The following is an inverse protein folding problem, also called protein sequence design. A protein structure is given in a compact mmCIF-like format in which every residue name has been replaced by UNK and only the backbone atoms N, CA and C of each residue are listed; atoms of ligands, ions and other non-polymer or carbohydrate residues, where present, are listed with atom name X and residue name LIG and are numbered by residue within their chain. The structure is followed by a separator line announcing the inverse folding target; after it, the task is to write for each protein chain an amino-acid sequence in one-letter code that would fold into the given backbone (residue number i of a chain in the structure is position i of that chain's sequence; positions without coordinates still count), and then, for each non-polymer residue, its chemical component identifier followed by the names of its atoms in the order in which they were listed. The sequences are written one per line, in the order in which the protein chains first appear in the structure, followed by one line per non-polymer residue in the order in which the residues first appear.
data_IF_013137443573
#
_entry.id   IF_013137443573
#
_cell.length_a   1.000
_cell.length_b   1.000
_cell.length_c   1.000
_cell.angle_alpha   90.00
_cell.angle_beta   90.00
_cell.angle_gamma   90.00
#
_symmetry.space_group_name_H-M   'P 1'
#
loop_
_entity.id
_entity.type
_entity.pdbx_description
1 polymer ?
#
# COMPACT_ATOMS: atom_id res chain seq x y z
N UNK A 1 -20.24 -11.73 -12.11
CA UNK A 1 -19.29 -10.32 -12.88
C UNK A 1 -17.55 -10.59 -12.79
N UNK A 2 -17.09 -10.88 -13.71
CA UNK A 2 -15.68 -10.95 -13.87
C UNK A 2 -15.28 -9.57 -14.72
N UNK A 3 -13.59 -9.34 -14.58
CA UNK A 3 -13.50 -8.45 -15.07
C UNK A 3 -12.34 -9.17 -15.91
N UNK A 4 -12.13 -8.84 -17.41
CA UNK A 4 -11.33 -9.45 -18.40
C UNK A 4 -10.10 -8.56 -18.69
N UNK A 5 -9.12 -8.72 -18.28
CA UNK A 5 -7.81 -7.76 -18.86
C UNK A 5 -7.16 -8.37 -19.89
N UNK A 6 -7.46 -7.90 -21.26
CA UNK A 6 -6.99 -8.60 -22.80
C UNK A 6 -5.55 -7.60 -23.20
N UNK A 7 -4.84 -8.65 -23.51
CA UNK A 7 -3.94 -8.90 -24.77
C UNK A 7 -2.63 -7.62 -23.51
N UNK A 8 -2.96 -8.12 -22.02
CA UNK A 8 -1.29 -7.42 -21.86
C UNK A 8 -0.19 -8.15 -22.19
N UNK A 9 1.35 -7.89 -21.57
CA UNK A 9 2.24 -8.17 -21.71
C UNK A 9 2.65 -8.80 -20.03
N UNK A 10 2.39 -9.85 -19.80
CA UNK A 10 2.31 -10.64 -18.30
C UNK A 10 4.08 -10.91 -18.07
N UNK A 11 4.42 -10.23 -16.48
CA UNK A 11 5.79 -10.63 -15.75
C UNK A 11 4.68 -10.89 -14.55
N UNK A 12 4.99 -12.33 -14.35
CA UNK A 12 4.29 -13.57 -13.17
C UNK A 12 4.88 -13.30 -12.00
N UNK A 13 6.09 -12.72 -11.61
CA UNK A 13 6.51 -12.59 -10.65
C UNK A 13 7.42 -13.63 -9.81
N UNK A 14 7.06 -14.73 -10.90
CA UNK A 14 8.41 -15.92 -10.47
C UNK A 14 9.91 -15.25 -10.97
N UNK A 15 10.86 -16.77 -9.91
CA UNK A 15 12.13 -16.31 -10.35
C UNK A 15 12.63 -16.10 -11.41
N UNK A 16 11.87 -16.82 -12.79
CA UNK A 16 12.77 -16.98 -14.24
C UNK A 16 11.57 -16.01 -14.64
N UNK A 17 11.05 -15.43 -14.52
CA UNK A 17 10.11 -14.51 -14.79
C UNK A 17 10.54 -14.24 -16.67
N UNK A 18 9.20 -15.33 -17.19
CA UNK A 18 8.90 -15.56 -18.37
C UNK A 18 8.01 -14.44 -18.40
N UNK A 19 8.22 -13.66 -19.41
CA UNK A 19 7.55 -12.99 -20.51
C UNK A 19 6.89 -13.30 -21.00
N UNK A 20 5.59 -13.19 -21.17
CA UNK A 20 4.35 -13.72 -21.94
C UNK A 20 3.80 -12.97 -22.31
N UNK A 21 3.63 -12.73 -24.06
CA UNK A 21 2.98 -11.52 -24.91
C UNK A 21 2.02 -12.23 -25.20
N UNK A 22 0.59 -11.11 -24.73
CA UNK A 22 -0.85 -11.26 -25.53
C UNK A 22 -1.68 -12.13 -24.55
N UNK A 23 -1.50 -11.87 -23.53
CA UNK A 23 -2.22 -12.79 -22.73
C UNK A 23 -3.00 -11.93 -21.97
N UNK A 24 -4.23 -12.37 -21.49
CA UNK A 24 -5.60 -12.16 -20.83
C UNK A 24 -5.79 -12.59 -19.57
N UNK A 25 -6.02 -11.81 -18.79
CA UNK A 25 -6.22 -12.55 -17.01
C UNK A 25 -7.35 -12.22 -16.77
N UNK A 26 -8.52 -13.21 -15.95
CA UNK A 26 -9.34 -12.84 -15.89
C UNK A 26 -9.69 -12.81 -14.17
N UNK A 27 -10.44 -12.07 -13.28
CA UNK A 27 -10.62 -11.20 -12.13
C UNK A 27 -12.02 -11.59 -11.81
N UNK A 28 -12.19 -12.32 -10.57
CA UNK A 28 -13.71 -12.37 -9.95
C UNK A 28 -13.34 -12.56 -8.86
N UNK A 29 -14.33 -11.55 -8.04
CA UNK A 29 -14.29 -11.77 -6.27
C UNK A 29 -12.78 -11.37 -5.32
N UNK A 30 -11.85 -10.55 -6.23
CA UNK A 30 -10.85 -10.05 -5.86
C UNK A 30 -9.54 -11.67 -6.44
N UNK A 31 -9.85 -12.15 -7.01
CA UNK A 31 -8.90 -13.56 -7.06
C UNK A 31 -8.75 -13.85 -8.80
N UNK A 32 -7.56 -14.19 -9.30
CA UNK A 32 -7.72 -14.46 -10.63
C UNK A 32 -7.90 -15.83 -10.51
N UNK A 33 -9.19 -16.02 -11.79
CA UNK A 33 -9.53 -17.03 -12.07
C UNK A 33 -8.77 -17.73 -13.12
N UNK A 34 -8.59 -16.97 -14.25
CA UNK A 34 -7.79 -17.91 -15.40
C UNK A 34 -6.92 -17.19 -15.95
N UNK A 35 -5.54 -17.65 -16.64
CA UNK A 35 -4.67 -16.59 -17.64
C UNK A 35 -4.14 -17.81 -18.87
N UNK A 36 -4.49 -16.90 -19.66
CA UNK A 36 -4.50 -17.15 -21.30
C UNK A 36 -5.44 -16.86 -22.55
N UNK A 37 -5.88 -17.49 -23.49
CA UNK A 37 -6.96 -16.88 -24.03
C UNK A 37 -8.42 -17.29 -23.50
N UNK A 38 -8.80 -15.96 -23.05
CA UNK A 38 -9.80 -15.87 -22.35
C UNK A 38 -11.02 -14.98 -23.62
N UNK A 39 -12.12 -15.69 -23.96
CA UNK A 39 -13.43 -15.30 -24.56
C UNK A 39 -14.52 -14.50 -22.95
N UNK A 40 -14.91 -13.47 -23.26
CA UNK A 40 -15.17 -12.29 -22.11
C UNK A 40 -16.80 -12.78 -22.67
N UNK A 41 -17.58 -13.46 -20.93
CA UNK A 41 -19.09 -13.15 -22.11
C UNK A 41 -19.81 -11.75 -21.75
N UNK A 42 -20.92 -12.29 -22.09
CA UNK A 42 -21.83 -10.88 -21.86
C UNK A 42 -21.78 -9.96 -21.00
N UNK A 43 -21.87 -10.25 -19.98
CA UNK A 43 -21.73 -9.03 -18.82
C UNK A 43 -20.65 -8.90 -17.97
N UNK A 44 -19.27 -9.35 -18.81
CA UNK A 44 -18.04 -8.98 -18.07
C UNK A 44 -17.62 -8.07 -18.54
N UNK A 45 -16.90 -6.87 -17.28
CA UNK A 45 -15.78 -5.83 -17.56
C UNK A 45 -14.95 -6.17 -18.76
N UNK A 46 -14.78 -5.67 -19.59
CA UNK A 46 -13.38 -5.70 -20.46
C UNK A 46 -12.75 -4.64 -20.64
N UNK A 47 -11.30 -4.92 -20.11
CA UNK A 47 -9.98 -3.47 -20.31
C UNK A 47 -8.77 -4.70 -21.49
N UNK A 48 -8.81 -3.49 -22.05
CA UNK A 48 -7.55 -3.62 -23.37
C UNK A 48 -6.51 -2.69 -22.48
N UNK A 49 -5.05 -4.16 -22.38
CA UNK A 49 -4.10 -3.76 -22.29
C UNK A 49 -3.15 -3.54 -23.00
N UNK A 50 -2.94 -3.70 -24.53
CA UNK A 50 -2.44 -3.99 -25.26
C UNK A 50 -1.32 -2.64 -25.18
N UNK A 51 0.03 -3.52 -25.27
CA UNK A 51 1.24 -2.31 -25.02
C UNK A 51 1.29 -2.35 -23.39
N UNK A 52 0.74 -2.30 -22.86
CA UNK A 52 0.97 -2.37 -21.06
C UNK A 52 1.58 -3.63 -20.54
N UNK A 53 2.13 -3.19 -19.84
CA UNK A 53 2.18 -4.47 -18.85
C UNK A 53 2.02 -4.47 -17.53
N UNK A 54 1.59 -6.18 -17.39
CA UNK A 54 1.11 -7.01 -16.08
C UNK A 54 1.48 -7.24 -15.18
N UNK A 55 1.52 -7.16 -13.83
CA UNK A 55 2.55 -7.78 -12.86
C UNK A 55 2.06 -7.72 -11.61
N UNK A 56 2.37 -8.36 -10.78
CA UNK A 56 1.97 -8.27 -9.17
C UNK A 56 2.24 -7.05 -8.74
N UNK A 57 1.62 -6.59 -7.74
CA UNK A 57 2.01 -5.48 -7.01
C UNK A 57 2.80 -5.96 -6.27
N UNK A 58 3.87 -4.61 -5.84
CA UNK A 58 5.00 -4.25 -5.49
C UNK A 58 4.80 -3.98 -3.89
N UNK A 59 5.85 -5.11 -3.15
CA UNK A 59 6.18 -4.98 -1.80
C UNK A 59 7.06 -4.07 -1.36
N UNK A 60 6.51 -3.04 -0.54
CA UNK A 60 7.78 -2.53 0.21
C UNK A 60 8.02 -2.96 1.52
N UNK A 61 8.85 -3.34 2.14
CA UNK A 61 9.00 -4.40 3.73
C UNK A 61 9.54 -3.15 4.69
N UNK A 62 10.09 -1.70 4.11
CA UNK A 62 10.00 -0.91 5.00
C UNK A 62 9.56 0.42 5.13
N UNK A 63 8.43 1.15 5.49
CA UNK A 63 7.85 2.21 5.50
C UNK A 63 7.66 2.73 7.07
N UNK A 64 7.56 4.18 7.28
CA UNK A 64 6.92 5.01 8.24
C UNK A 64 6.38 5.78 7.41
N UNK A 65 5.02 5.68 7.25
CA UNK A 65 3.83 6.14 7.27
C UNK A 65 3.55 7.76 7.76
N UNK A 66 3.82 8.29 8.81
CA UNK A 66 4.20 9.66 9.17
C UNK A 66 4.83 10.22 8.31
N UNK A 67 6.29 9.65 7.38
CA UNK A 67 7.20 10.46 6.90
C UNK A 67 6.85 10.32 5.37
N UNK A 68 6.15 11.47 4.74
CA UNK A 68 6.02 11.79 2.98
C UNK A 68 7.02 11.74 2.03
N UNK A 69 8.22 11.32 3.24
CA UNK A 69 9.33 10.85 2.14
C UNK A 69 10.00 12.03 0.93
N UNK A 70 9.12 13.18 1.50
CA UNK A 70 10.11 14.32 0.70
C UNK A 70 11.36 15.11 1.52
N UNK A 71 12.43 15.59 0.74
CA UNK A 71 13.67 15.88 1.52
C UNK A 71 13.55 17.39 2.34
N UNK A 72 13.71 17.36 3.53
CA UNK A 72 13.40 18.15 4.70
C UNK A 72 14.95 19.17 4.93
N UNK A 73 14.03 20.19 4.56
CA UNK A 73 15.47 21.57 4.52
C UNK A 73 16.03 22.10 5.85
N UNK A 74 15.16 21.40 6.64
CA UNK A 74 15.70 21.67 8.29
C UNK A 74 15.49 20.42 8.81
N UNK A 75 15.97 19.88 9.82
CA UNK A 75 15.31 19.29 11.25
C UNK A 75 14.45 19.78 11.97
N UNK A 76 13.16 18.93 11.58
CA UNK A 76 12.06 18.70 12.35
C UNK A 76 12.14 18.70 14.03
N UNK A 77 11.63 19.27 14.87
CA UNK A 77 11.54 18.37 16.18
C UNK A 77 10.45 17.57 16.36
N UNK A 78 10.68 16.28 16.12
CA UNK A 78 9.97 15.14 15.98
C UNK A 78 9.82 15.02 16.93
N UNK A 79 10.03 15.33 18.14
CA UNK A 79 9.25 15.08 19.46
C UNK A 79 7.98 16.08 19.82
N UNK A 80 7.88 17.23 19.37
CA UNK A 80 7.07 18.35 19.32
C UNK A 80 5.56 18.04 18.27
N UNK A 81 6.25 17.86 16.99
CA UNK A 81 5.28 17.58 16.02
C UNK A 81 4.40 16.08 16.14
N UNK A 82 4.97 14.81 16.77
CA UNK A 82 4.86 13.40 17.66
C UNK A 82 3.15 13.57 18.89
N UNK A 83 3.65 14.90 19.55
CA UNK A 83 3.33 15.45 21.17
C UNK A 83 1.99 15.96 19.94
N UNK A 84 1.97 16.77 19.01
CA UNK A 84 1.05 17.64 18.86
C UNK A 84 0.18 16.73 17.33
N UNK A 85 0.40 16.12 17.36
CA UNK A 85 -0.18 14.92 16.40
C UNK A 85 -0.92 13.55 16.62
N UNK A 86 -0.97 13.53 18.44
CA UNK A 86 -1.44 12.60 19.34
C UNK A 86 -2.15 13.57 20.29
N UNK A 87 -1.88 15.18 20.11
CA UNK A 87 -2.71 16.08 21.34
C UNK A 87 -4.27 15.61 21.25
N UNK A 88 -5.05 15.38 20.74
CA UNK A 88 -6.82 15.34 20.58
C UNK A 88 -6.73 14.46 19.51
N UNK A 89 -8.56 13.59 19.47
CA UNK A 89 -9.02 12.93 18.73
C UNK A 89 -9.12 13.34 17.50
N UNK A 90 -8.96 14.85 17.71
CA UNK A 90 -8.76 16.07 15.86
C UNK A 90 -7.48 15.35 15.17
N UNK A 91 -6.75 15.65 16.47
CA UNK A 91 -5.37 15.70 15.54
C UNK A 91 -4.52 14.29 15.47
N UNK A 92 -5.14 13.16 16.05
CA UNK A 92 -5.10 11.69 15.44
C UNK A 92 -5.94 11.72 14.90
N UNK A 93 -6.84 11.56 14.21
CA UNK A 93 -8.50 11.95 13.04
C UNK A 93 -6.98 12.29 11.96
N UNK A 94 -6.74 13.63 11.90
CA UNK A 94 -5.86 14.42 11.08
C UNK A 94 -4.54 13.69 10.56
N UNK A 95 -3.50 13.14 11.35
CA UNK A 95 -2.85 11.99 11.27
C UNK A 95 -2.85 10.99 10.35
N UNK A 96 -3.89 10.11 11.01
CA UNK A 96 -4.00 9.56 9.87
C UNK A 96 -4.56 9.55 8.51
N UNK A 97 -5.47 10.91 8.54
CA UNK A 97 -5.48 10.47 6.75
C UNK A 97 -4.44 11.25 6.20
N UNK A 98 -3.64 12.14 6.99
CA UNK A 98 -2.04 12.35 6.57
C UNK A 98 -0.94 10.93 5.89
N UNK A 99 -1.63 10.08 7.16
CA UNK A 99 -0.72 8.73 6.73
C UNK A 99 -1.59 7.89 5.09
N UNK A 100 -2.51 8.06 5.63
CA UNK A 100 -3.51 7.34 4.64
C UNK A 100 -3.23 7.73 3.00
N UNK A 101 -2.92 9.29 3.09
CA UNK A 101 -2.72 9.69 1.50
C UNK A 101 -1.03 9.31 1.23
N UNK A 102 -0.25 9.18 2.25
CA UNK A 102 1.01 9.12 2.02
C UNK A 102 0.94 7.28 1.33
N UNK A 103 0.22 6.51 2.11
CA UNK A 103 -0.33 5.18 1.85
C UNK A 103 -0.49 4.90 -0.02
N UNK A 104 -1.56 5.48 -0.36
CA UNK A 104 -2.21 6.11 -1.73
C UNK A 104 -1.71 6.72 -2.70
N UNK A 105 -0.19 7.24 -1.87
CA UNK A 105 0.15 7.81 -3.46
C UNK A 105 1.68 6.35 -3.67
N UNK A 106 2.10 5.89 -2.55
CA UNK A 106 2.47 4.26 -2.87
C UNK A 106 1.70 3.43 -3.35
N UNK A 107 0.21 2.88 -3.47
CA UNK A 107 -0.80 2.45 -4.33
C UNK A 107 -0.34 2.85 -5.41
N UNK A 108 -1.07 4.00 -5.76
CA UNK A 108 -1.12 4.88 -6.86
C UNK A 108 0.78 4.44 -7.68
N UNK A 109 1.72 4.11 -7.43
CA UNK A 109 3.46 3.77 -7.86
C UNK A 109 3.25 2.70 -7.59
N UNK A 110 2.54 1.72 -7.58
CA UNK A 110 2.05 0.07 -7.63
C UNK A 110 2.75 -0.77 -6.41
N UNK A 111 2.67 0.21 -5.44
CA UNK A 111 3.16 -0.84 -3.97
C UNK A 111 1.79 -1.32 -3.51
N UNK A 112 1.62 -2.60 -3.57
CA UNK A 112 0.21 -2.60 -3.26
C UNK A 112 0.07 -3.53 -1.80
N UNK A 113 1.51 -3.79 -1.29
CA UNK A 113 1.46 -4.14 0.49
C UNK A 113 2.29 -3.59 0.91
N UNK A 114 2.63 -3.17 1.68
CA UNK A 114 3.36 -2.27 3.03
C UNK A 114 3.94 -2.94 4.18
N UNK A 115 5.01 -2.87 4.88
CA UNK A 115 5.24 -3.09 6.00
C UNK A 115 5.63 -2.15 6.51
N UNK A 116 5.00 -1.61 7.75
CA UNK A 116 5.50 -0.22 8.64
C UNK A 116 6.32 -0.93 9.85
N UNK A 117 7.39 -0.03 10.02
CA UNK A 117 8.72 -0.40 10.74
C UNK A 117 9.07 0.55 12.25
N UNK A 118 7.83 1.64 12.42
CA UNK A 118 7.49 2.40 13.39
C UNK A 118 6.86 3.43 12.94
N UNK A 119 6.06 3.43 13.88
CA UNK A 119 4.66 4.46 13.24
C UNK A 119 4.40 6.14 14.42
N UNK A 120 3.30 6.60 14.78
CA UNK A 120 2.86 7.42 15.40
C UNK A 120 1.98 6.65 16.49
N UNK A 121 2.00 5.80 17.51
CA UNK A 121 1.41 5.24 18.32
C UNK A 121 0.74 4.54 17.44
N UNK A 122 -0.75 4.15 17.77
CA UNK A 122 -1.64 2.81 17.05
C UNK A 122 -2.22 3.51 15.53
N UNK A 123 -1.91 4.70 14.85
CA UNK A 123 -2.11 5.31 13.68
C UNK A 123 -2.08 4.44 12.61
N UNK A 124 -1.08 3.29 11.79
CA UNK A 124 -1.06 2.37 11.27
C UNK A 124 -1.57 1.46 11.57
N UNK A 125 -2.06 1.03 12.96
CA UNK A 125 -2.92 -0.23 13.14
C UNK A 125 -4.60 0.69 12.65
N UNK A 126 -4.84 1.25 13.17
CA UNK A 126 -5.87 2.17 12.59
C UNK A 126 -6.05 2.18 11.32
N UNK A 127 -5.66 2.79 10.75
CA UNK A 127 -5.38 2.33 9.21
C UNK A 127 -5.83 1.20 8.58
N UNK A 128 -4.62 0.77 8.97
CA UNK A 128 -5.10 -1.17 8.48
C UNK A 128 -6.64 -1.15 8.50
N UNK A 129 -6.71 -1.15 9.95
CA UNK A 129 -8.01 -1.97 10.13
C UNK A 129 -9.18 -1.31 9.18
N UNK A 130 -9.45 0.49 9.03
CA UNK A 130 -10.11 0.91 8.19
C UNK A 130 -10.05 0.42 6.88
N UNK A 131 -8.94 0.02 6.35
CA UNK A 131 -8.43 -0.60 4.97
C UNK A 131 -9.55 -1.92 4.58
N UNK A 132 -8.82 -2.95 6.20
CA UNK A 132 -9.26 -3.77 5.91
C UNK A 132 -10.76 -4.28 5.85
N UNK A 133 -11.52 -3.17 6.01
CA UNK A 133 -13.42 -3.03 6.80
C UNK A 133 -13.58 -2.76 5.63
N UNK A 134 -12.87 -2.23 4.28
CA UNK A 134 -13.10 -1.46 3.16
C UNK A 134 -14.01 -0.18 3.59
N UNK A 135 -13.91 0.73 4.83
CA UNK A 135 -13.92 1.81 5.04
C UNK A 135 -13.12 3.12 4.55
N UNK A 136 -12.22 2.43 4.27
CA UNK A 136 -10.92 3.52 2.85
C UNK A 136 -10.41 2.32 1.65
N UNK A 137 -10.13 3.08 0.49
CA UNK A 137 -9.56 2.57 -0.18
C UNK A 137 -7.62 2.09 0.46
N UNK A 138 -6.55 1.23 -0.19
CA UNK A 138 -5.48 1.55 0.33
C UNK A 138 -4.80 0.09 0.45
N UNK A 139 -3.07 0.17 0.51
CA UNK A 139 -2.52 -0.84 0.20
C UNK A 139 -2.45 -1.88 1.62
N UNK A 140 -2.26 -2.95 1.38
CA UNK A 140 -2.38 -4.02 2.50
C UNK A 140 -1.33 -3.46 3.25
N UNK A 141 -1.49 -3.39 4.75
CA UNK A 141 -0.61 -2.94 5.48
C UNK A 141 -0.52 -4.31 6.48
N UNK A 142 1.00 -4.61 6.85
CA UNK A 142 1.30 -5.13 7.79
C UNK A 142 1.96 -3.95 8.46
N UNK A 143 1.17 -3.65 10.07
CA UNK A 143 1.09 -2.67 10.98
C UNK A 143 2.75 -2.85 12.37
N UNK A 144 3.55 -2.60 12.51
CA UNK A 144 4.06 -2.59 13.64
C UNK A 144 3.91 -1.36 14.81
N UNK A 145 3.48 -0.54 14.65
CA UNK A 145 2.76 0.56 15.45
C UNK A 145 4.09 1.11 15.95
N UNK A 146 4.79 1.14 17.19
CA UNK A 146 6.09 1.35 17.87
C UNK A 146 7.12 1.06 17.14
N UNK A 147 7.94 1.40 17.64
CA UNK A 147 9.41 0.92 17.02
C UNK A 147 10.33 0.43 18.32
N UNK A 148 10.76 -0.05 18.08
CA UNK A 148 11.74 -0.90 19.76
C UNK A 148 13.01 -0.05 19.36
N UNK A 149 13.45 0.20 20.60
CA UNK A 149 14.87 1.02 19.91
C UNK A 149 15.26 1.26 21.78
N UNK A 150 16.56 1.24 21.92
CA UNK A 150 17.18 1.93 22.69
C UNK A 150 16.44 3.46 23.62
N UNK A 151 16.99 3.26 24.94
CA UNK A 151 16.71 4.97 25.16
C UNK A 151 17.23 5.73 24.50
N UNK A 152 16.63 6.81 24.58
CA UNK A 152 17.27 8.16 23.50
C UNK A 152 17.69 7.28 22.14
N UNK A 153 17.23 6.26 21.74
CA UNK A 153 17.48 5.68 20.41
C UNK A 153 16.85 7.10 19.09
N UNK A 154 17.19 6.33 18.13
CA UNK A 154 16.79 7.45 16.56
C UNK A 154 15.12 7.24 16.36
N UNK A 155 14.44 6.73 17.07
CA UNK A 155 13.27 6.57 16.72
C UNK A 155 12.07 7.14 17.89
N UNK A 156 11.66 8.41 17.86
CA UNK A 156 10.86 8.99 18.72
C UNK A 156 9.62 8.48 19.15
N UNK A 157 9.27 7.83 20.43
CA UNK A 157 8.40 7.51 20.87
C UNK A 157 8.60 5.81 20.55
N UNK A 158 9.61 5.38 20.65
CA UNK A 158 10.04 3.94 20.82
C UNK A 158 10.04 3.10 22.24
N UNK A 159 9.63 2.05 22.04
CA UNK A 159 9.57 1.15 23.27
C UNK A 159 10.81 0.89 23.67
N UNK A 160 10.96 1.05 24.62
CA UNK A 160 12.54 0.15 25.23
C UNK A 160 12.32 -1.00 25.91
#
# INVERSE_FOLDING_TARGET
MKTVFKNCTLLDGTRDMCVKKGVDISVENGKITEIGEIKPDSGDEVIDLTGKYLMPGLINLHVHLPAGGKPQKKPLKADMLSKLALSSAFMREFTLRMCHSYAMQGLMSGVTTIRTVGGLADIDTKLRDRINSGKLDGPRILASDFAIGVPHGHMVGSVA
#
